data_IF_821537762513
#
_entry.id   IF_821537762513
#
_cell.length_a   1.000
_cell.length_b   1.000
_cell.length_c   1.000
_cell.angle_alpha   90.00
_cell.angle_beta   90.00
_cell.angle_gamma   90.00
#
_symmetry.space_group_name_H-M   'P 1'
#
loop_
_entity.id
_entity.type
_entity.pdbx_description
1 polymer ?
#
# COMPACT_ATOMS: atom_id res chain seq x y z
N UNK A 1 2.23 23.37 -7.67
CA UNK A 1 2.55 22.23 -7.84
C UNK A 1 3.60 22.38 -6.74
N UNK A 2 3.41 21.46 -5.43
CA UNK A 2 4.22 21.24 -4.75
C UNK A 2 5.25 20.22 -5.44
N UNK A 3 6.46 20.54 -5.86
CA UNK A 3 7.72 19.69 -6.59
C UNK A 3 8.18 18.41 -5.42
N UNK A 4 7.66 16.98 -5.73
CA UNK A 4 8.85 16.09 -5.13
C UNK A 4 9.85 16.08 -5.24
N UNK A 5 11.22 16.39 -3.99
CA UNK A 5 12.26 16.30 -4.03
C UNK A 5 12.59 15.29 -3.42
N UNK A 6 13.58 14.41 -4.27
CA UNK A 6 13.93 13.20 -4.27
C UNK A 6 15.51 13.10 -3.89
N UNK A 7 15.92 12.77 -3.01
CA UNK A 7 17.13 12.69 -2.13
C UNK A 7 17.97 11.38 -2.49
N UNK A 8 18.78 11.25 -3.13
CA UNK A 8 19.58 9.81 -3.84
C UNK A 8 21.59 10.10 -3.76
N UNK A 9 21.26 8.70 -2.87
CA UNK A 9 22.74 8.30 -2.57
C UNK A 9 22.61 6.92 -2.06
N UNK A 10 23.28 5.82 -3.58
CA UNK A 10 24.07 4.49 -3.35
C UNK A 10 23.88 3.32 -2.11
N UNK A 11 23.41 2.39 -2.92
CA UNK A 11 23.71 0.66 -2.01
C UNK A 11 22.88 0.64 -0.36
N UNK A 12 21.60 0.30 -0.55
CA UNK A 12 21.57 -0.11 0.57
C UNK A 12 19.46 0.14 0.28
N UNK A 13 18.96 -0.95 0.50
CA UNK A 13 17.22 -1.29 0.17
C UNK A 13 16.74 0.37 1.27
N UNK A 14 16.40 1.09 0.20
CA UNK A 14 15.87 2.19 0.74
C UNK A 14 14.02 2.04 0.76
N UNK A 15 13.48 2.80 1.94
CA UNK A 15 12.49 2.51 2.63
C UNK A 15 12.20 4.41 2.51
N UNK A 16 11.27 4.95 1.39
CA UNK A 16 11.07 6.62 1.41
C UNK A 16 9.39 6.12 2.20
N UNK A 17 9.58 7.23 3.20
CA UNK A 17 8.52 7.82 3.88
C UNK A 17 8.18 9.16 3.55
N UNK A 18 6.71 9.02 2.83
CA UNK A 18 5.91 10.31 2.37
C UNK A 18 4.82 10.39 3.04
N UNK A 19 4.89 12.14 4.24
CA UNK A 19 3.42 12.01 5.31
C UNK A 19 3.08 13.16 4.51
N UNK A 20 1.96 12.92 4.12
CA UNK A 20 1.08 14.32 3.59
C UNK A 20 0.76 15.20 5.08
N UNK A 21 1.50 16.90 5.26
CA UNK A 21 1.06 17.61 6.30
C UNK A 21 -0.32 17.87 5.88
N UNK A 22 -1.01 17.20 7.17
CA UNK A 22 -2.97 17.79 7.26
C UNK A 22 -2.86 18.99 7.81
N UNK A 23 -2.19 19.62 8.80
CA UNK A 23 -2.57 20.58 9.69
C UNK A 23 -2.16 22.11 8.97
N UNK A 24 -2.93 22.55 8.58
CA UNK A 24 -3.36 24.15 7.88
C UNK A 24 -3.06 24.75 9.30
N UNK A 25 -1.65 24.84 9.79
CA UNK A 25 -1.61 26.19 10.54
C UNK A 25 0.08 26.54 10.40
N UNK A 26 0.52 27.31 9.24
CA UNK A 26 1.89 27.08 8.81
C UNK A 26 2.82 26.11 8.04
N UNK A 27 3.00 26.32 6.89
CA UNK A 27 3.85 25.15 6.47
C UNK A 27 5.50 24.78 7.21
N UNK A 28 5.68 23.76 7.31
CA UNK A 28 6.82 23.58 8.44
C UNK A 28 7.75 24.20 7.22
N UNK A 29 8.62 25.26 7.58
CA UNK A 29 10.00 25.87 6.88
C UNK A 29 10.71 24.52 5.72
N UNK A 30 10.94 23.44 6.61
CA UNK A 30 11.75 22.55 5.92
C UNK A 30 10.98 21.22 5.66
N UNK A 31 10.80 20.35 4.78
CA UNK A 31 10.65 19.01 4.72
C UNK A 31 11.84 18.52 5.23
N UNK A 32 11.78 17.54 5.84
CA UNK A 32 12.54 15.90 6.83
C UNK A 32 13.60 15.52 5.16
N UNK A 33 14.62 16.13 4.77
CA UNK A 33 15.59 15.61 4.07
C UNK A 33 16.56 14.77 4.24
N UNK A 34 16.26 14.50 5.20
CA UNK A 34 16.72 13.26 5.97
C UNK A 34 15.93 11.56 5.43
N UNK A 35 16.65 11.01 4.26
CA UNK A 35 15.78 9.63 4.15
C UNK A 35 16.58 8.68 5.54
N UNK A 36 15.18 8.01 5.94
CA UNK A 36 15.62 7.44 7.32
C UNK A 36 16.62 6.19 6.90
N UNK A 37 17.86 5.93 7.10
CA UNK A 37 19.02 5.07 6.89
C UNK A 37 18.76 4.11 7.70
N UNK A 38 17.94 2.97 8.19
CA UNK A 38 17.65 1.92 9.01
C UNK A 38 18.82 1.06 8.62
N UNK A 39 19.80 1.04 9.23
CA UNK A 39 21.04 0.02 9.01
C UNK A 39 21.15 -1.13 10.38
N UNK A 40 19.97 -1.18 10.82
CA UNK A 40 19.91 -2.21 11.96
C UNK A 40 18.74 -3.12 11.45
N UNK A 41 18.69 -4.18 12.42
CA UNK A 41 17.32 -5.66 12.45
C UNK A 41 16.24 -4.87 11.89
N UNK A 42 15.88 -4.73 10.46
CA UNK A 42 14.64 -3.37 10.26
C UNK A 42 13.45 -3.91 10.36
N UNK A 43 12.92 -4.87 11.22
CA UNK A 43 11.58 -4.66 11.58
C UNK A 43 11.32 -4.42 12.73
N UNK A 44 11.90 -4.06 14.19
CA UNK A 44 11.63 -3.56 14.84
C UNK A 44 11.48 -2.05 14.77
N UNK A 45 12.55 -1.35 14.58
CA UNK A 45 13.07 0.08 13.78
C UNK A 45 12.19 0.60 13.00
N UNK A 46 11.78 -0.12 11.68
CA UNK A 46 11.11 0.50 10.70
C UNK A 46 9.28 0.38 11.23
N UNK A 47 8.91 -0.52 11.72
CA UNK A 47 7.63 -0.61 12.69
C UNK A 47 7.26 0.82 13.68
N UNK A 48 8.49 1.08 14.40
CA UNK A 48 8.13 1.75 15.51
C UNK A 48 7.87 3.64 14.72
N UNK A 49 8.62 3.33 14.23
CA UNK A 49 8.65 4.42 13.16
C UNK A 49 7.52 5.14 12.35
N UNK A 50 6.56 3.85 11.91
CA UNK A 50 5.52 4.35 11.09
C UNK A 50 4.34 4.16 12.21
N UNK A 51 4.22 3.30 13.69
CA UNK A 51 3.48 3.96 14.55
C UNK A 51 3.55 5.10 15.07
N UNK A 52 5.12 5.76 15.00
CA UNK A 52 5.19 7.30 15.72
C UNK A 52 4.30 8.40 14.81
N UNK A 53 4.22 7.84 13.30
CA UNK A 53 3.73 8.66 12.23
C UNK A 53 2.21 8.37 12.14
N UNK A 54 1.96 7.50 12.64
CA UNK A 54 0.40 7.09 12.12
C UNK A 54 -0.71 7.91 13.13
N UNK A 55 -1.57 8.66 12.12
CA UNK A 55 -3.10 9.11 13.14
C UNK A 55 -3.58 7.92 13.93
N UNK A 56 -3.85 8.43 15.49
CA UNK A 56 -4.17 7.30 16.46
C UNK A 56 -5.38 6.25 15.30
N UNK A 57 -6.07 7.17 14.65
CA UNK A 57 -7.14 6.37 13.84
C UNK A 57 -7.42 6.87 12.59
N UNK A 58 -8.22 6.10 12.16
CA UNK A 58 -8.66 6.41 10.15
C UNK A 58 -7.43 7.15 9.59
N UNK A 59 -6.76 6.52 8.80
CA UNK A 59 -5.41 6.36 7.89
C UNK A 59 -5.48 5.45 6.53
N UNK A 60 -5.10 6.06 5.25
CA UNK A 60 -5.21 5.42 4.14
C UNK A 60 -3.18 5.41 3.93
N UNK A 61 -2.52 3.90 3.89
CA UNK A 61 -1.20 3.76 3.25
C UNK A 61 -1.00 3.15 1.90
N UNK A 62 -0.58 4.19 0.96
CA UNK A 62 -0.16 3.22 -0.39
C UNK A 62 1.54 3.05 -0.33
N UNK A 63 1.48 1.39 -0.25
CA UNK A 63 2.53 0.33 -0.18
C UNK A 63 2.91 -0.21 -1.29
N UNK A 64 4.29 0.23 -1.70
CA UNK A 64 4.56 -0.30 -2.90
C UNK A 64 6.05 -0.78 -2.81
N UNK A 65 6.57 -1.36 -3.83
CA UNK A 65 7.92 -1.45 -4.70
C UNK A 65 8.30 -0.74 -5.70
N UNK A 66 9.40 -0.27 -5.67
CA UNK A 66 10.10 -0.01 -7.11
C UNK A 66 11.67 -0.37 -7.36
N UNK A 67 11.74 -0.28 -8.54
CA UNK A 67 13.17 -0.42 -9.01
C UNK A 67 13.61 1.18 -8.57
N UNK A 68 15.55 1.04 -8.60
CA UNK A 68 16.52 2.21 -9.08
C UNK A 68 15.74 3.40 -9.92
N UNK A 69 14.98 2.83 -10.86
CA UNK A 69 14.53 3.85 -11.75
C UNK A 69 12.96 3.75 -11.93
N UNK A 70 12.68 3.60 -10.72
CA UNK A 70 11.24 4.09 -10.34
C UNK A 70 10.00 3.38 -11.44
N UNK A 71 10.72 1.74 -11.69
CA UNK A 71 9.80 0.88 -12.45
C UNK A 71 9.22 0.27 -11.18
N UNK A 72 7.64 0.06 -10.79
CA UNK A 72 6.61 -0.80 -9.62
C UNK A 72 6.07 -2.13 -10.77
N UNK A 73 6.12 -1.72 -11.92
CA UNK A 73 5.41 -3.25 -12.73
C UNK A 73 6.17 -3.78 -13.73
N UNK A 74 7.23 -4.54 -14.11
CA UNK A 74 8.41 -4.49 -15.08
C UNK A 74 6.83 -4.88 -16.13
N UNK A 75 7.29 -4.84 -17.45
CA UNK A 75 6.32 -4.74 -18.65
C UNK A 75 6.82 -6.14 -19.21
N UNK A 76 7.88 -6.54 -18.78
CA UNK A 76 8.24 -8.23 -19.43
C UNK A 76 8.52 -9.19 -18.43
N UNK A 77 7.62 -10.50 -18.08
CA UNK A 77 7.76 -10.98 -17.26
C UNK A 77 9.17 -11.84 -17.23
N UNK A 78 10.43 -10.85 -16.77
CA UNK A 78 11.59 -11.60 -16.81
C UNK A 78 11.52 -12.31 -15.51
N UNK A 79 11.79 -13.43 -15.19
CA UNK A 79 11.18 -14.29 -14.57
C UNK A 79 11.80 -14.27 -12.84
N UNK A 80 12.76 -13.40 -12.87
CA UNK A 80 13.32 -12.44 -11.51
C UNK A 80 12.95 -11.27 -11.34
N UNK A 81 12.11 -10.40 -11.58
CA UNK A 81 11.09 -9.06 -11.34
C UNK A 81 10.84 -8.98 -10.38
N UNK A 82 11.31 -10.00 -8.87
CA UNK A 82 10.78 -9.70 -7.54
C UNK A 82 11.87 -8.31 -7.47
N UNK A 83 10.69 -7.10 -7.05
CA UNK A 83 11.73 -5.94 -6.61
C UNK A 83 12.28 -6.03 -4.61
N UNK A 84 10.94 -6.49 -4.38
CA UNK A 84 11.17 -6.45 -2.90
C UNK A 84 11.76 -8.08 -2.19
N UNK A 85 12.83 -7.48 -1.19
CA UNK A 85 13.19 -8.24 -0.54
C UNK A 85 12.25 -9.41 1.24
N UNK A 86 12.91 -9.94 1.87
CA UNK A 86 11.66 -10.33 2.79
C UNK A 86 11.84 -9.48 3.92
N UNK A 87 12.63 -8.37 3.92
CA UNK A 87 12.32 -7.34 5.20
C UNK A 87 11.47 -6.32 4.81
N UNK A 88 11.23 -6.07 3.31
CA UNK A 88 10.26 -5.19 3.01
C UNK A 88 8.75 -5.73 2.99
N UNK A 89 8.95 -6.97 2.43
CA UNK A 89 8.00 -8.11 3.19
C UNK A 89 7.55 -7.88 4.46
N UNK A 90 8.39 -8.66 5.30
CA UNK A 90 7.95 -8.36 6.59
C UNK A 90 7.30 -7.08 7.10
N UNK A 91 7.21 -6.07 6.70
CA UNK A 91 7.06 -4.60 6.95
C UNK A 91 5.33 -4.54 6.23
N UNK A 92 5.40 -5.10 4.86
CA UNK A 92 4.10 -4.93 4.70
C UNK A 92 3.00 -5.93 4.37
N UNK A 93 3.43 -7.53 4.33
CA UNK A 93 2.76 -8.65 4.39
C UNK A 93 2.63 -9.02 6.27
N UNK A 94 3.96 -8.00 6.97
CA UNK A 94 3.57 -9.02 8.48
C UNK A 94 3.18 -7.85 9.20
N UNK A 95 3.66 -6.40 9.32
CA UNK A 95 3.54 -5.11 10.04
C UNK A 95 1.96 -4.33 9.48
N UNK A 96 2.30 -3.61 8.54
CA UNK A 96 1.15 -3.07 8.04
C UNK A 96 -0.35 -3.58 7.63
N UNK A 97 -0.40 -5.23 7.25
CA UNK A 97 -1.23 -5.70 7.44
C UNK A 97 -2.42 -6.38 8.76
N UNK A 98 -1.05 -6.47 9.62
CA UNK A 98 -1.59 -6.94 10.79
C UNK A 98 -2.18 -5.41 11.65
N UNK A 99 -2.14 -4.54 11.47
CA UNK A 99 -2.41 -3.05 12.03
C UNK A 99 -3.35 -2.42 11.43
N UNK A 100 -4.28 -2.67 10.50
CA UNK A 100 -4.90 -2.90 9.31
C UNK A 100 -6.32 -3.32 9.23
N UNK A 101 -7.04 -1.88 9.04
CA UNK A 101 -8.63 -3.24 8.95
C UNK A 101 -8.94 -3.50 7.59
N UNK A 102 -8.85 -2.97 6.81
CA UNK A 102 -8.61 -3.36 5.07
C UNK A 102 -7.33 -3.30 4.71
N UNK A 103 -7.75 -4.00 3.55
CA UNK A 103 -6.49 -4.00 2.49
C UNK A 103 -6.95 -4.17 1.45
N UNK A 104 -6.79 -3.12 0.33
CA UNK A 104 -7.36 -2.92 -1.13
C UNK A 104 -6.60 -3.30 -2.14
N UNK A 105 -7.33 -4.19 -2.92
CA UNK A 105 -5.84 -4.61 -4.10
C UNK A 105 -6.84 -4.25 -5.55
N UNK A 106 -5.86 -3.63 -6.54
CA UNK A 106 -6.33 -3.71 -7.87
C UNK A 106 -6.78 -5.48 -8.41
N UNK A 107 -7.90 -5.47 -9.30
CA UNK A 107 -8.15 -6.88 -9.60
C UNK A 107 -7.32 -7.55 -10.88
N UNK A 108 -5.83 -6.40 -10.84
CA UNK A 108 -5.28 -7.09 -12.39
C UNK A 108 -3.55 -7.56 -11.14
N UNK A 109 -3.45 -7.17 -9.90
CA UNK A 109 -2.64 -7.49 -9.17
C UNK A 109 -3.33 -9.15 -8.84
N UNK A 110 -4.85 -8.96 -8.13
CA UNK A 110 -5.83 -10.32 -8.02
C UNK A 110 -5.24 -11.77 -8.72
N UNK A 111 -5.19 -11.25 -10.12
CA UNK A 111 -4.90 -11.99 -11.17
C UNK A 111 -3.90 -12.39 -11.36
N UNK A 112 -2.65 -11.76 -11.42
CA UNK A 112 -1.34 -11.92 -11.33
C UNK A 112 -0.48 -12.25 -10.59
N UNK A 113 -0.95 -11.84 -9.53
CA UNK A 113 -0.19 -12.41 -8.62
C UNK A 113 -0.55 -13.06 -7.86
N UNK A 114 -1.85 -13.42 -7.57
CA UNK A 114 -2.78 -14.91 -6.54
C UNK A 114 -2.56 -14.36 -5.18
N UNK A 115 -2.61 -13.22 -4.65
CA UNK A 115 -2.10 -12.67 -2.99
C UNK A 115 -2.30 -13.27 -2.31
N UNK A 116 -2.21 -13.69 -1.03
CA UNK A 116 -2.54 -14.39 -0.02
C UNK A 116 -3.22 -12.79 1.24
N UNK A 117 -3.31 -11.99 0.89
CA UNK A 117 -3.91 -11.00 1.17
C UNK A 117 -4.51 -10.87 2.71
N UNK A 118 -3.22 -11.63 3.46
CA UNK A 118 -3.71 -11.42 5.33
C UNK A 118 -2.42 -11.40 6.13
N UNK A 119 -2.31 -10.78 6.48
CA UNK A 119 -1.00 -10.66 7.81
C UNK A 119 -0.23 -11.77 8.38
N UNK A 120 1.25 -11.87 8.14
CA UNK A 120 1.68 -12.72 8.52
C UNK A 120 1.58 -13.29 9.77
N UNK A 121 1.15 -14.64 10.52
CA UNK A 121 0.85 -14.66 11.49
C UNK A 121 -0.72 -14.67 12.46
N UNK A 122 -0.99 -14.05 13.30
CA UNK A 122 -2.06 -13.83 13.84
C UNK A 122 -3.05 -13.09 12.83
N UNK A 123 -4.43 -13.94 12.88
CA UNK A 123 -5.76 -12.92 12.50
C UNK A 123 -5.77 -11.98 13.70
N UNK A 124 -6.15 -10.82 12.46
CA UNK A 124 -6.50 -9.60 13.32
C UNK A 124 -8.01 -8.59 13.06
N UNK A 125 -8.71 -9.80 11.73
CA UNK A 125 -9.98 -9.29 11.60
C UNK A 125 -9.41 -8.63 10.15
N UNK A 126 -8.54 -8.50 9.35
CA UNK A 126 -8.24 -7.54 8.30
C UNK A 126 -9.20 -8.25 6.94
N UNK A 127 -10.00 -7.13 6.50
CA UNK A 127 -10.59 -7.65 5.45
C UNK A 127 -10.45 -6.92 4.32
N UNK A 128 -10.07 -8.31 2.81
CA UNK A 128 -9.41 -7.79 1.60
C UNK A 128 -10.26 -7.28 1.16
N UNK A 129 -10.16 -6.63 0.51
CA UNK A 129 -11.44 -5.35 -0.62
C UNK A 129 -10.51 -5.88 -1.92
N UNK A 130 -11.38 -6.10 -2.97
CA UNK A 130 -11.02 -6.11 -4.80
C UNK A 130 -11.92 -5.13 -5.15
N UNK A 131 -10.84 -3.93 -5.91
CA UNK A 131 -10.90 -2.86 -6.93
C UNK A 131 -11.19 -3.55 -8.18
N UNK A 132 -12.55 -3.35 -9.02
CA UNK A 132 -12.34 -4.72 -9.99
C UNK A 132 -13.48 -3.47 -11.19
N UNK A 133 -13.01 -3.37 -12.18
CA UNK A 133 -14.06 -2.82 -13.66
C UNK A 133 -15.46 -3.84 -13.95
N UNK A 134 -15.31 -5.24 -13.44
CA UNK A 134 -15.33 -6.87 -14.30
C UNK A 134 -15.79 -7.81 -12.71
N UNK A 135 -16.64 -7.54 -12.43
CA UNK A 135 -17.51 -8.16 -10.78
C UNK A 135 -17.33 -9.37 -11.09
N UNK A 136 -17.68 -9.94 -12.46
CA UNK A 136 -18.08 -11.56 -12.43
C UNK A 136 -16.49 -12.17 -12.55
N UNK A 137 -15.84 -11.75 -13.26
CA UNK A 137 -14.26 -12.18 -13.07
C UNK A 137 -13.93 -12.34 -11.96
N UNK A 138 -13.64 -11.14 -11.16
CA UNK A 138 -13.35 -11.24 -9.86
C UNK A 138 -14.53 -12.20 -8.77
N UNK A 139 -15.42 -12.33 -9.19
CA UNK A 139 -16.46 -13.44 -7.90
C UNK A 139 -16.14 -14.45 -8.47
N UNK A 140 -15.11 -15.19 -9.42
CA UNK A 140 -14.90 -16.63 -9.80
C UNK A 140 -13.63 -16.54 -8.56
N UNK A 141 -12.85 -15.92 -8.82
CA UNK A 141 -11.63 -15.79 -7.93
C UNK A 141 -11.77 -15.98 -6.60
N UNK A 142 -12.50 -14.64 -6.23
CA UNK A 142 -13.25 -14.81 -4.97
C UNK A 142 -13.51 -15.86 -4.05
N UNK A 143 -14.46 -16.52 -4.87
CA UNK A 143 -14.70 -18.04 -4.31
C UNK A 143 -13.81 -18.86 -3.81
N UNK A 144 -13.24 -19.35 -4.81
CA UNK A 144 -12.21 -19.59 -4.51
C UNK A 144 -10.85 -19.64 -3.40
N UNK A 145 -10.79 -18.16 -3.14
CA UNK A 145 -9.67 -17.75 -2.67
C UNK A 145 -9.98 -17.98 -0.64
N UNK A 146 -11.18 -17.55 -0.33
CA UNK A 146 -12.44 -17.50 0.55
C UNK A 146 -12.35 -18.32 1.00
N UNK A 147 -12.38 -19.58 0.71
CA UNK A 147 -12.40 -21.20 0.93
C UNK A 147 -11.08 -20.81 1.47
N UNK A 148 -9.87 -20.55 0.76
CA UNK A 148 -8.46 -20.78 1.24
C UNK A 148 -8.30 -19.99 2.54
N UNK A 149 -8.50 -18.65 2.50
CA UNK A 149 -8.61 -17.50 3.54
C UNK A 149 -9.55 -18.11 5.20
N UNK A 150 -10.25 -18.76 4.69
CA UNK A 150 -11.27 -19.45 5.79
C UNK A 150 -12.31 -17.50 6.17
N UNK A 151 -12.27 -16.94 5.15
CA UNK A 151 -12.87 -15.55 5.25
C UNK A 151 -13.58 -14.46 4.19
N UNK A 152 -14.59 -14.36 3.90
CA UNK A 152 -14.67 -13.29 3.03
C UNK A 152 -14.05 -12.11 2.66
N UNK A 153 -14.05 -12.15 1.30
CA UNK A 153 -13.35 -10.55 0.80
C UNK A 153 -14.74 -10.00 0.32
N UNK A 154 -14.45 -8.79 -0.11
CA UNK A 154 -15.11 -7.31 -0.10
C UNK A 154 -14.86 -7.08 -1.50
N UNK A 155 -15.37 -7.10 -2.47
CA UNK A 155 -15.40 -6.79 -3.87
C UNK A 155 -16.54 -5.61 -4.19
N UNK A 156 -15.64 -4.66 -4.86
CA UNK A 156 -16.08 -3.12 -4.94
C UNK A 156 -15.93 -2.75 -6.36
N UNK A 157 -16.92 -2.55 -6.75
CA UNK A 157 -16.80 -2.69 -8.46
C UNK A 157 -16.76 -0.43 -9.16
N UNK A 158 -15.21 -0.54 -9.23
CA UNK A 158 -15.27 0.53 -9.31
C UNK A 158 -15.08 1.39 -10.75
N UNK A 159 -15.40 0.49 -11.78
CA UNK A 159 -15.55 0.76 -13.30
C UNK A 159 -16.75 0.95 -13.80
N UNK A 160 -17.36 1.52 -13.11
CA UNK A 160 -18.89 2.12 -13.12
C UNK A 160 -19.92 2.39 -12.01
N UNK A 161 -18.67 2.57 -10.85
CA UNK A 161 -19.48 3.24 -9.70
C UNK A 161 -19.42 5.02 -9.78
N UNK A 162 -20.03 5.88 -10.00
CA UNK A 162 -20.77 7.34 -9.58
C UNK A 162 -19.44 7.93 -8.86
N UNK A 163 -19.01 7.13 -7.60
CA UNK A 163 -18.39 7.48 -6.40
C UNK A 163 -16.67 7.50 -6.40
N UNK A 164 -16.46 7.38 -7.65
CA UNK A 164 -14.50 7.57 -8.16
C UNK A 164 -13.76 6.27 -6.70
N UNK A 165 -12.95 6.62 -6.42
CA UNK A 165 -11.66 6.46 -5.53
C UNK A 165 -12.16 6.57 -4.34
N UNK A 166 -12.75 8.47 -3.92
CA UNK A 166 -12.99 9.08 -3.12
C UNK A 166 -14.23 8.09 -2.48
N UNK A 167 -15.12 7.94 -2.96
CA UNK A 167 -16.61 7.51 -2.34
C UNK A 167 -16.20 6.43 -2.33
N UNK A 168 -15.51 5.12 -2.50
CA UNK A 168 -15.15 4.09 -1.85
C UNK A 168 -14.63 4.04 -0.65
N UNK A 169 -13.40 5.02 -0.40
CA UNK A 169 -12.70 5.15 0.87
C UNK A 169 -13.62 6.02 1.83
N UNK A 170 -14.55 7.12 1.36
CA UNK A 170 -15.78 7.52 2.68
C UNK A 170 -16.69 6.05 2.64
N UNK A 171 -16.72 5.25 2.16
CA UNK A 171 -18.38 4.34 2.59
C UNK A 171 -17.50 3.23 3.35
N UNK A 172 -15.87 3.35 2.91
CA UNK A 172 -15.26 2.00 3.96
C UNK A 172 -15.01 2.29 5.39
N UNK A 173 -14.40 4.02 5.13
CA UNK A 173 -13.83 4.77 6.81
C UNK A 173 -14.75 5.12 7.45
N UNK A 174 -15.59 5.58 7.34
CA UNK A 174 -16.66 6.23 8.10
C UNK A 174 -15.76 7.06 9.08
N UNK A 175 -14.94 7.36 8.52
CA UNK A 175 -13.52 8.33 9.53
C UNK A 175 -12.52 7.51 10.11
N UNK A 176 -13.13 6.43 10.61
CA UNK A 176 -11.84 5.44 11.24
C UNK A 176 -11.38 4.62 11.12
N UNK A 177 -11.55 4.03 9.64
CA UNK A 177 -11.13 2.74 8.85
C UNK A 177 -9.37 3.01 9.20
N UNK A 178 -8.69 2.26 9.36
CA UNK A 178 -6.78 1.86 8.98
C UNK A 178 -7.06 1.25 7.60
N UNK A 179 -6.22 1.53 6.74
CA UNK A 179 -6.48 1.21 5.18
C UNK A 179 -5.30 0.93 4.70
N UNK A 180 -4.50 -0.45 4.19
CA UNK A 180 -3.43 -0.04 3.43
C UNK A 180 -3.81 -0.64 2.00
N UNK A 181 -2.96 0.15 0.86
CA UNK A 181 -3.66 0.07 -0.65
C UNK A 181 -2.23 -0.49 -1.07
N UNK A 182 -2.19 -1.92 -1.66
CA UNK A 182 -1.44 -2.44 -2.08
C UNK A 182 -1.94 -2.44 -3.91
N UNK A 183 -1.10 -2.62 -4.80
CA UNK A 183 -1.37 -2.96 -6.31
C UNK A 183 -0.74 -2.18 -7.64
N UNK A 184 -0.88 -2.62 -8.44
CA UNK A 184 -0.61 -2.51 -9.61
C UNK A 184 -0.55 -1.10 -10.06
N UNK A 185 0.02 -0.53 -10.28
CA UNK A 185 0.16 0.89 -11.17
C UNK A 185 -0.57 1.97 -11.64
N UNK A 186 -1.45 1.64 -12.33
CA UNK A 186 -3.30 1.42 -12.19
C UNK A 186 -4.01 1.79 -10.90
N UNK A 187 -3.87 1.24 -10.04
CA UNK A 187 -4.44 1.35 -8.57
C UNK A 187 -3.82 2.67 -8.15
N UNK A 188 -2.23 2.13 -7.93
CA UNK A 188 -1.85 3.38 -7.30
C UNK A 188 -2.25 4.98 -8.00
N UNK A 189 -1.84 4.87 -9.05
CA UNK A 189 -1.85 6.26 -9.59
C UNK A 189 -3.28 6.80 -9.18
N UNK A 190 -4.60 6.18 -9.33
CA UNK A 190 -5.73 6.37 -9.32
C UNK A 190 -5.69 7.13 -7.87
N UNK A 191 -5.52 6.37 -6.70
CA UNK A 191 -5.58 6.90 -5.27
C UNK A 191 -4.58 8.09 -5.42
N UNK A 192 -3.26 8.26 -5.94
CA UNK A 192 -2.72 8.86 -5.95
C UNK A 192 -3.62 10.36 -6.40
N UNK A 193 -3.97 10.38 -7.99
CA UNK A 193 -4.39 11.50 -8.42
C UNK A 193 -5.90 12.40 -7.87
N UNK A 194 -6.68 10.89 -6.93
CA UNK A 194 -7.91 11.68 -6.41
C UNK A 194 -7.34 12.36 -5.01
N UNK A 195 -6.18 12.25 -4.33
CA UNK A 195 -5.80 12.41 -3.48
C UNK A 195 -6.24 11.54 -1.78
N UNK A 196 -6.30 10.58 -2.07
CA UNK A 196 -6.96 9.06 -1.46
C UNK A 196 -6.00 8.72 -0.44
N UNK A 197 -5.13 9.05 0.09
CA UNK A 197 -4.02 8.57 1.01
C UNK A 197 -3.33 9.66 2.01
N UNK A 198 -3.01 9.32 3.00
CA UNK A 198 -2.32 10.08 4.16
C UNK A 198 -0.69 9.83 4.17
N UNK A 199 -0.50 7.86 3.79
CA UNK A 199 1.23 8.41 3.79
C UNK A 199 1.26 6.88 2.31
N UNK A 200 2.78 7.47 2.12
CA UNK A 200 2.67 6.50 1.10
C UNK A 200 4.33 5.91 1.61
N UNK A 201 4.45 4.61 1.36
CA UNK A 201 5.64 4.16 1.41
C UNK A 201 6.08 3.09 0.19
N UNK A 202 7.12 3.72 0.07
CA UNK A 202 8.00 3.19 -1.20
C UNK A 202 9.05 2.38 -0.65
N UNK A 203 9.42 0.93 -1.21
CA UNK A 203 10.59 0.44 -1.13
C UNK A 203 10.98 0.49 -2.46
N UNK A 204 12.59 0.57 -2.15
CA UNK A 204 13.14 0.25 -3.44
C UNK A 204 14.60 -0.31 -3.55
N UNK A 205 14.17 -1.43 -4.42
CA UNK A 205 14.90 -2.59 -4.58
C UNK A 205 15.91 -1.99 -5.72
N UNK A 206 17.02 -2.40 -5.17
CA UNK A 206 18.56 -2.46 -6.31
C UNK A 206 18.81 -2.87 -7.48
N UNK A 207 17.71 -3.53 -8.32
CA UNK A 207 17.72 -3.89 -9.78
C UNK A 207 17.45 -3.15 -10.76
#
# INVERSE_FOLDING_TARGET
>A
MPRIRIISTIFTIFTYLTVKSTTATTPPTTPPTTPLNVHTSPDASVANYISSILPPSGWTILSFAQTVGGVISPEEQEENAQISCEETKAITHGYLRSISDYIIVGSGTLTSDNPRLLPYGADNGLVPVVLTGRKEEVAKWLNGKEAKMGRKAECVVTGGSARGVRGELDALRGGKAKIVVEGGPGTLQRWIDEDCWDIMIVTVGGK
#
